data_IF_045987022531
#
_entry.id   IF_045987022531
#
_cell.length_a   1.000
_cell.length_b   1.000
_cell.length_c   1.000
_cell.angle_alpha   90.00
_cell.angle_beta   90.00
_cell.angle_gamma   90.00
#
_symmetry.space_group_name_H-M   'P 1'
#
loop_
_entity.id
_entity.type
_entity.pdbx_description
1 polymer ?
#
# COMPACT_ATOMS: atom_id res chain seq x y z
N UNK A 1 8.67 5.85 -11.25
CA UNK A 1 7.76 7.33 -11.13
C UNK A 1 6.38 6.60 -10.67
N UNK A 2 5.90 7.61 -9.80
CA UNK A 2 5.27 6.83 -8.68
C UNK A 2 4.01 8.52 -8.56
N UNK A 3 2.55 8.66 -9.18
CA UNK A 3 2.28 10.11 -9.26
C UNK A 3 0.93 9.86 -9.20
N UNK A 4 0.27 10.70 -8.43
CA UNK A 4 -1.18 10.92 -8.38
C UNK A 4 -1.44 11.92 -9.33
N UNK A 5 -2.49 11.44 -9.75
CA UNK A 5 -3.01 12.58 -10.91
C UNK A 5 -4.70 12.48 -10.63
N UNK A 6 -5.26 13.72 -9.77
CA UNK A 6 -6.74 13.35 -9.28
C UNK A 6 -6.90 12.59 -8.53
N UNK A 7 -7.96 11.65 -9.26
CA UNK A 7 -8.23 10.40 -8.49
C UNK A 7 -7.63 9.28 -8.91
N UNK A 8 -6.47 8.97 -9.31
CA UNK A 8 -5.87 7.84 -10.56
C UNK A 8 -4.31 8.05 -9.47
N UNK A 9 -3.88 7.11 -9.44
CA UNK A 9 -2.41 6.83 -8.71
C UNK A 9 -2.10 6.26 -10.18
N UNK A 10 -0.84 6.85 -10.50
CA UNK A 10 0.05 6.49 -12.08
C UNK A 10 1.31 5.64 -11.34
N UNK A 11 1.76 4.21 -11.79
CA UNK A 11 2.82 3.86 -11.69
C UNK A 11 3.28 3.08 -12.81
N UNK A 12 4.56 3.68 -12.78
CA UNK A 12 5.36 3.34 -13.76
C UNK A 12 5.52 1.76 -14.20
N UNK A 13 6.22 1.41 -15.33
CA UNK A 13 6.72 0.42 -15.76
C UNK A 13 7.71 0.13 -14.88
N UNK A 14 7.63 -1.16 -14.09
CA UNK A 14 8.84 -1.79 -13.37
C UNK A 14 8.76 -1.31 -11.85
N UNK A 15 8.52 -0.39 -11.48
CA UNK A 15 8.45 0.70 -10.25
C UNK A 15 7.93 -0.62 -8.70
N UNK A 16 6.46 -0.93 -9.35
CA UNK A 16 6.46 -2.34 -8.23
C UNK A 16 6.26 -3.70 -8.58
N UNK A 17 6.82 -3.39 -9.55
CA UNK A 17 7.01 -5.11 -9.90
C UNK A 17 8.76 -5.29 -11.24
N UNK A 18 9.42 -5.91 -11.09
CA UNK A 18 10.42 -6.26 -11.65
C UNK A 18 10.13 -7.59 -12.77
N UNK A 19 9.35 -8.87 -12.46
CA UNK A 19 9.24 -9.82 -13.04
C UNK A 19 8.02 -10.33 -12.86
N UNK A 20 7.25 -11.56 -13.60
CA UNK A 20 6.05 -11.72 -13.16
C UNK A 20 6.34 -12.43 -11.69
N UNK A 21 7.29 -12.83 -10.72
CA UNK A 21 7.12 -13.04 -9.47
C UNK A 21 7.04 -12.01 -8.39
N UNK A 22 7.03 -11.04 -8.97
CA UNK A 22 6.84 -9.85 -8.23
C UNK A 22 5.86 -9.43 -8.48
N UNK A 23 4.54 -9.20 -9.55
CA UNK A 23 3.62 -9.48 -9.93
C UNK A 23 2.29 -9.86 -9.16
N UNK A 24 1.44 -9.69 -9.29
CA UNK A 24 -0.06 -9.79 -8.75
C UNK A 24 -0.09 -9.67 -7.17
N UNK A 25 1.01 -8.79 -6.30
CA UNK A 25 0.54 -8.75 -4.96
C UNK A 25 -0.54 -7.73 -5.21
N UNK A 26 -1.39 -7.98 -4.11
CA UNK A 26 -2.02 -6.88 -3.99
C UNK A 26 -2.14 -5.40 -3.17
N UNK A 27 -3.01 -4.40 -4.15
CA UNK A 27 -2.53 -2.90 -3.51
C UNK A 27 -4.26 -2.61 -3.56
N UNK A 28 -3.58 -1.73 -2.12
CA UNK A 28 -4.72 -1.26 -1.30
C UNK A 28 -5.31 0.05 -1.15
N UNK A 29 -5.81 0.97 -0.90
CA UNK A 29 -6.61 2.05 -0.48
C UNK A 29 -6.73 2.36 0.44
N UNK A 30 -6.30 3.28 1.57
CA UNK A 30 -6.54 4.00 2.96
C UNK A 30 -7.44 4.72 2.58
N UNK A 31 -8.87 4.43 3.13
CA UNK A 31 -10.11 5.45 2.43
C UNK A 31 -10.61 6.13 3.52
N UNK A 32 -10.42 7.63 4.11
CA UNK A 32 -11.59 8.27 5.39
C UNK A 32 -12.71 8.32 4.92
N UNK A 33 -13.36 7.54 5.37
CA UNK A 33 -15.04 6.89 5.48
C UNK A 33 -15.76 8.12 6.41
N UNK A 34 -14.96 9.11 7.21
CA UNK A 34 -15.85 9.83 8.12
C UNK A 34 -16.03 9.35 9.72
N UNK A 35 -16.31 8.24 9.69
CA UNK A 35 -16.54 7.35 10.51
C UNK A 35 -15.39 6.79 11.40
N UNK A 36 -14.34 6.86 10.26
CA UNK A 36 -13.11 6.30 10.62
C UNK A 36 -12.18 6.10 9.06
N UNK A 37 -11.79 4.60 9.00
CA UNK A 37 -11.01 4.25 7.55
C UNK A 37 -10.89 3.11 7.76
N UNK A 38 -11.37 2.79 6.23
CA UNK A 38 -11.16 1.65 5.50
C UNK A 38 -10.27 1.27 4.57
N UNK A 39 -9.73 0.17 4.33
CA UNK A 39 -8.72 -0.88 3.34
C UNK A 39 -9.83 -1.07 2.19
N UNK A 40 -9.58 -0.63 1.05
CA UNK A 40 -10.51 -1.00 0.04
C UNK A 40 -9.01 -1.72 -1.02
N UNK A 41 -9.30 -2.79 -1.30
CA UNK A 41 -8.10 -3.42 -2.49
C UNK A 41 -8.20 -2.73 -3.81
N UNK A 42 -7.41 -2.31 -4.69
CA UNK A 42 -7.77 -0.78 -5.94
C UNK A 42 -7.36 -2.05 -6.83
N UNK A 43 -6.29 -3.44 -6.86
CA UNK A 43 -5.61 -3.65 -7.43
C UNK A 43 -4.74 -4.48 -7.57
N UNK A 44 -3.57 -5.14 -8.18
CA UNK A 44 -2.42 -5.86 -8.41
C UNK A 44 -1.35 -5.43 -8.98
N UNK A 45 -0.23 -5.20 -7.99
CA UNK A 45 1.35 -4.93 -8.86
C UNK A 45 1.17 -5.47 -10.18
N UNK A 46 1.88 -4.65 -11.61
CA UNK A 46 2.53 -4.62 -12.69
C UNK A 46 3.61 -4.60 -12.99
N UNK A 47 4.12 -5.00 -13.82
CA UNK A 47 5.41 -4.47 -14.47
C UNK A 47 5.23 -3.62 -15.68
N UNK A 48 3.99 -3.80 -15.90
CA UNK A 48 3.56 -2.81 -17.09
C UNK A 48 3.28 -1.64 -16.10
N UNK A 49 3.29 -0.38 -16.70
CA UNK A 49 2.45 0.96 -16.57
C UNK A 49 1.08 0.31 -16.02
N UNK A 50 0.82 0.92 -14.85
CA UNK A 50 -0.74 0.85 -14.24
C UNK A 50 -1.30 2.06 -13.85
N UNK A 51 -2.41 2.11 -13.75
CA UNK A 51 -3.53 3.24 -13.40
C UNK A 51 -4.54 2.43 -12.20
N UNK A 52 -4.01 2.87 -11.01
CA UNK A 52 -5.31 2.72 -10.16
C UNK A 52 -6.20 3.39 -9.63
N UNK A 53 -7.19 3.42 -9.73
CA UNK A 53 -9.00 3.96 -9.56
C UNK A 53 -8.22 4.30 -7.72
N UNK A 54 -8.15 5.87 -7.64
CA UNK A 54 -8.38 5.75 -6.08
C UNK A 54 -9.63 6.52 -5.10
N UNK A 55 -10.40 5.83 -4.56
CA UNK A 55 -11.74 6.06 -4.06
C UNK A 55 -11.68 7.32 -3.38
N UNK A 56 -12.56 8.25 -3.18
CA UNK A 56 -12.97 9.46 -2.75
C UNK A 56 -12.18 9.68 -1.65
N UNK A 57 -11.70 10.32 -1.19
CA UNK A 57 -10.66 10.54 0.44
C UNK A 57 -9.92 9.31 0.74
N UNK A 58 -9.48 9.28 -0.16
CA UNK A 58 -7.72 8.38 -0.54
C UNK A 58 -6.63 9.05 0.54
N UNK A 59 -6.65 8.60 1.43
CA UNK A 59 -5.14 9.41 2.16
C UNK A 59 -4.27 7.90 2.14
N UNK A 60 -3.78 6.75 1.50
CA UNK A 60 -2.88 6.34 1.45
C UNK A 60 -2.97 5.10 0.80
N UNK A 61 -1.79 4.74 0.12
CA UNK A 61 -1.64 3.76 -0.87
C UNK A 61 -0.96 2.34 -0.16
N UNK A 62 -1.27 1.15 0.05
CA UNK A 62 -0.39 0.29 -0.23
C UNK A 62 -0.49 -0.91 -0.48
N UNK A 63 0.88 -1.60 -0.96
CA UNK A 63 0.94 -2.44 -1.82
C UNK A 63 1.41 -3.62 -0.74
N UNK A 64 1.63 -4.52 -0.92
CA UNK A 64 2.33 -5.71 -0.45
C UNK A 64 3.53 -6.08 -1.29
N UNK A 65 4.43 -7.18 -0.63
CA UNK A 65 5.42 -7.36 -1.31
C UNK A 65 5.90 -8.41 -0.09
N UNK A 66 6.06 -9.86 -1.03
CA UNK A 66 6.48 -11.12 -0.73
C UNK A 66 8.03 -11.23 -1.63
N UNK A 67 8.95 -11.26 -0.38
CA UNK A 67 10.21 -11.52 -0.63
C UNK A 67 10.46 -13.19 -1.06
N UNK A 68 11.82 -14.06 -1.54
CA UNK A 68 11.67 -15.16 -1.80
C UNK A 68 12.16 -15.77 -0.89
N UNK A 69 12.11 -15.61 0.06
CA UNK A 69 12.72 -15.81 1.30
C UNK A 69 11.08 -16.07 2.51
N UNK A 70 10.04 -15.37 1.69
CA UNK A 70 8.83 -15.35 2.47
C UNK A 70 8.68 -14.17 3.16
N UNK A 71 9.01 -13.48 3.72
CA UNK A 71 9.52 -12.28 4.36
C UNK A 71 8.70 -11.29 3.57
N UNK A 72 7.08 -10.66 4.06
CA UNK A 72 6.43 -9.54 3.66
C UNK A 72 6.54 -8.45 3.98
N UNK A 73 6.31 -7.49 3.45
CA UNK A 73 7.12 -6.45 3.19
C UNK A 73 5.63 -5.60 2.83
N UNK A 74 5.45 -4.25 3.09
CA UNK A 74 4.02 -3.58 3.05
C UNK A 74 4.79 -1.73 2.44
N UNK A 75 4.92 -1.57 1.64
CA UNK A 75 5.33 -0.09 0.94
C UNK A 75 3.79 0.61 1.62
N UNK A 76 3.59 1.76 1.70
CA UNK A 76 2.25 2.69 2.12
C UNK A 76 3.20 3.93 1.52
N UNK A 77 2.38 4.90 0.68
CA UNK A 77 2.42 5.59 0.17
C UNK A 77 1.47 6.44 0.63
N UNK A 78 1.82 7.73 1.89
CA UNK A 78 0.56 8.76 2.21
C UNK A 78 0.81 9.97 1.47
N UNK A 79 -0.42 10.39 1.11
CA UNK A 79 -1.05 11.39 0.15
C UNK A 79 -0.64 12.88 1.17
N UNK A 80 -0.15 13.80 1.47
CA UNK A 80 -0.08 14.85 1.65
C UNK A 80 0.16 16.39 1.33
N UNK A 81 -0.18 17.09 1.33
CA UNK A 81 0.19 18.30 0.38
C UNK A 81 0.77 17.98 -1.04
N UNK A 82 -0.43 17.35 -1.84
CA UNK A 82 0.25 16.90 -3.07
C UNK A 82 1.50 16.47 -3.13
N UNK A 83 1.86 16.17 -2.17
CA UNK A 83 3.16 14.48 -1.74
C UNK A 83 2.94 13.49 -1.82
N UNK A 84 3.98 13.00 -2.70
CA UNK A 84 3.73 11.13 -2.31
C UNK A 84 5.16 11.09 -1.40
N UNK A 85 5.26 10.83 0.05
CA UNK A 85 5.82 9.94 0.92
C UNK A 85 5.46 8.54 0.95
N UNK A 86 6.80 8.28 0.56
CA UNK A 86 6.98 6.51 0.69
C UNK A 86 7.26 5.92 2.03
N UNK A 87 6.74 5.03 2.52
CA UNK A 87 7.50 4.06 4.04
C UNK A 87 7.42 2.57 3.77
N UNK A 88 8.27 2.24 4.21
CA UNK A 88 8.24 0.98 4.32
C UNK A 88 8.65 -0.24 5.92
N UNK A 89 7.42 -0.86 5.73
CA UNK A 89 7.12 -1.40 7.42
C UNK A 89 7.48 -3.42 6.42
N UNK A 90 8.54 -3.46 7.08
CA UNK A 90 8.61 -4.84 7.26
C UNK A 90 8.15 -6.09 8.70
N UNK A 91 7.94 -7.37 8.24
CA UNK A 91 8.15 -8.30 9.39
C UNK A 91 9.43 -7.97 10.35
N UNK A 92 9.94 -8.27 9.56
CA UNK A 92 11.46 -8.84 10.58
C UNK A 92 11.89 -7.86 11.47
N UNK A 93 11.52 -6.62 11.32
CA UNK A 93 12.17 -5.43 12.03
C UNK A 93 11.37 -4.24 12.86
N UNK A 94 9.80 -4.38 12.52
CA UNK A 94 8.92 -3.91 13.20
C UNK A 94 8.12 -5.22 13.61
N UNK A 95 7.86 -6.12 13.44
CA UNK A 95 6.87 -7.01 14.02
C UNK A 95 7.13 -8.82 13.66
N UNK A 96 7.05 -9.02 14.81
CA UNK A 96 7.05 -10.85 14.72
C UNK A 96 5.33 -10.76 15.13
N UNK A 97 5.14 -11.59 13.75
CA UNK A 97 3.57 -11.77 13.81
C UNK A 97 3.86 -13.21 13.69
N UNK A 98 2.44 -14.19 13.81
CA UNK A 98 2.84 -15.89 13.40
C UNK A 98 1.74 -16.27 12.62
N UNK A 99 2.05 -17.34 11.34
CA UNK A 99 1.51 -17.31 10.41
C UNK A 99 -0.12 -17.45 10.37
N UNK A 100 -0.60 -16.86 9.54
CA UNK A 100 -2.20 -17.00 9.28
C UNK A 100 -3.29 -16.48 9.82
N UNK A 101 -3.70 -15.49 8.54
CA UNK A 101 -4.89 -14.82 9.31
C UNK A 101 -4.23 -13.37 9.57
N UNK A 102 -3.31 -12.76 9.15
CA UNK A 102 -2.42 -11.34 9.68
C UNK A 102 -2.74 -10.03 8.87
N UNK A 103 -3.28 -10.47 7.35
CA UNK A 103 -3.57 -9.22 6.69
C UNK A 103 -4.43 -8.35 7.15
N UNK A 104 -5.54 -8.64 7.69
CA UNK A 104 -6.39 -7.80 8.46
C UNK A 104 -5.67 -6.99 9.80
N UNK A 105 -4.74 -7.50 10.22
CA UNK A 105 -4.08 -7.45 11.78
C UNK A 105 -3.13 -6.10 11.39
N UNK A 106 -2.25 -6.66 10.11
CA UNK A 106 -1.35 -5.83 9.63
C UNK A 106 -1.72 -4.33 8.83
N UNK A 107 -2.69 -4.65 8.15
CA UNK A 107 -3.95 -3.48 7.63
C UNK A 107 -4.42 -2.41 8.77
N UNK A 108 -5.08 -3.03 9.57
CA UNK A 108 -5.48 -2.92 10.58
C UNK A 108 -4.26 -1.53 11.58
N UNK A 109 -3.40 -2.23 11.71
CA UNK A 109 -2.12 -1.67 12.31
C UNK A 109 -1.47 -0.34 11.26
N UNK A 110 -1.23 -0.67 10.50
CA UNK A 110 -0.76 0.42 9.04
C UNK A 110 -1.40 1.46 9.28
N UNK A 111 -3.17 1.31 9.42
CA UNK A 111 -4.40 2.34 9.63
C UNK A 111 -4.40 3.51 10.38
N UNK A 112 -3.74 2.66 11.82
CA UNK A 112 -3.36 3.70 13.40
C UNK A 112 -1.96 3.92 13.35
N UNK A 113 -1.02 3.36 12.20
CA UNK A 113 0.35 4.00 12.52
C UNK A 113 0.18 5.43 11.07
N UNK A 114 -0.61 5.35 10.05
CA UNK A 114 -0.73 6.36 8.69
C UNK A 114 -1.45 7.70 10.02
N UNK A 115 -2.23 7.00 10.92
CA UNK A 115 -3.30 8.28 11.80
C UNK A 115 -2.00 8.71 12.34
N UNK A 116 -1.13 8.22 13.22
CA UNK A 116 -0.22 8.70 14.21
C UNK A 116 0.96 9.82 12.97
N UNK A 117 0.64 9.87 12.05
CA UNK A 117 1.75 10.77 11.31
C UNK A 117 0.69 12.03 10.63
N UNK A 118 -0.53 11.71 10.24
CA UNK A 118 -1.52 13.06 10.13
C UNK A 118 -1.55 14.11 10.97
N UNK A 119 -1.39 13.66 12.37
CA UNK A 119 -1.45 14.47 13.46
C UNK A 119 -0.15 15.20 13.71
#
# INVERSE_FOLDING_TARGET
MIERRGQYLLVGSHEWAWSRRTSGFPVYALVNVGSGFEMQKIGETSKKLMKYSLPKYTVAVVREYVSNLGNRRYYVYIFKDDIIKEYILSEVENFTFEAGGEDQKILSFIREWVLSKEV
#
